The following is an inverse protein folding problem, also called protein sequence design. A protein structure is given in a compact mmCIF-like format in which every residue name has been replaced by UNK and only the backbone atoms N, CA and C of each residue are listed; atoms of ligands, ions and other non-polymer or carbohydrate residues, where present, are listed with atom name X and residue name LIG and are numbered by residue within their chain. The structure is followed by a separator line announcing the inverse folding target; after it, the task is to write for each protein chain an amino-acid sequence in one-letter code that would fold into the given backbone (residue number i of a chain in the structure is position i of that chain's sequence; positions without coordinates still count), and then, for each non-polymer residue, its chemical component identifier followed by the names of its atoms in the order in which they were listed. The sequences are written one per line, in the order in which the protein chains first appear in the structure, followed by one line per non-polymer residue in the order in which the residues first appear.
data_IF_327010138181
#
_entry.id   IF_327010138181
#
_cell.length_a   1.000
_cell.length_b   1.000
_cell.length_c   1.000
_cell.angle_alpha   90.00
_cell.angle_beta   90.00
_cell.angle_gamma   90.00
#
_symmetry.space_group_name_H-M   'P 1'
#
loop_
_entity.id
_entity.type
_entity.pdbx_description
1 polymer ?
#
# COMPACT_ATOMS: atom_id res chain seq x y z
N UNK A 1 5.10 -15.39 5.85
CA UNK A 1 4.31 -14.63 7.25
C UNK A 1 2.57 -15.23 7.05
N UNK A 2 2.27 -14.42 6.02
CA UNK A 2 0.68 -14.10 6.42
C UNK A 2 0.10 -15.45 5.87
N UNK A 3 0.26 -16.38 5.04
CA UNK A 3 0.30 -18.19 4.76
C UNK A 3 -0.43 -19.03 5.59
N UNK A 4 -0.23 -18.70 7.27
CA UNK A 4 -0.08 -19.33 8.43
C UNK A 4 -0.44 -18.53 9.45
N UNK A 5 -0.82 -17.51 9.21
CA UNK A 5 -1.23 -16.31 9.90
C UNK A 5 -3.28 -16.86 10.42
N UNK A 6 -3.79 -16.82 11.50
CA UNK A 6 -5.18 -17.62 11.15
C UNK A 6 -5.92 -16.37 11.47
N UNK A 7 -6.08 -15.08 11.03
CA UNK A 7 -6.83 -14.25 10.85
C UNK A 7 -6.29 -13.95 9.83
N UNK A 8 -5.43 -14.22 8.53
CA UNK A 8 -5.33 -13.37 7.56
C UNK A 8 -5.18 -14.37 6.48
N UNK A 9 -6.26 -13.75 5.04
CA UNK A 9 -6.22 -14.36 4.12
C UNK A 9 -5.70 -13.19 2.88
N UNK A 10 -4.84 -14.35 1.90
CA UNK A 10 -4.42 -13.16 0.85
C UNK A 10 -4.84 -13.34 0.17
N UNK A 11 -5.86 -12.60 -0.42
CA UNK A 11 -6.87 -12.77 -1.28
C UNK A 11 -6.27 -12.03 -3.11
N UNK A 12 -4.85 -10.94 -2.80
CA UNK A 12 -4.73 -9.84 -4.22
C UNK A 12 -3.19 -10.13 -4.26
N UNK A 13 -2.70 -10.57 -4.92
CA UNK A 13 -1.42 -10.16 -4.90
C UNK A 13 -0.52 -9.56 -6.17
N UNK A 14 0.18 -8.48 -6.36
CA UNK A 14 0.49 -7.42 -7.47
C UNK A 14 1.44 -7.94 -7.75
N UNK A 15 2.32 -7.56 -9.28
CA UNK A 15 3.30 -8.01 -9.51
C UNK A 15 3.25 -6.91 -10.90
N UNK A 16 4.60 -6.31 -11.23
CA UNK A 16 5.04 -5.77 -12.74
C UNK A 16 5.19 -6.83 -13.90
N UNK A 17 6.28 -7.61 -13.49
CA UNK A 17 6.92 -8.02 -14.56
C UNK A 17 6.73 -9.38 -14.45
N UNK A 18 5.84 -9.95 -13.33
CA UNK A 18 5.84 -11.54 -13.01
C UNK A 18 4.23 -11.63 -12.94
N UNK A 19 3.41 -10.47 -13.27
CA UNK A 19 1.83 -10.46 -14.00
C UNK A 19 1.32 -12.13 -14.47
N UNK A 20 0.15 -12.41 -14.23
CA UNK A 20 -0.07 -14.31 -14.72
C UNK A 20 0.53 -15.05 -14.96
N UNK A 21 2.00 -14.95 -13.40
CA UNK A 21 2.48 -15.89 -13.10
C UNK A 21 2.23 -16.46 -11.78
N UNK A 22 1.82 -17.93 -11.09
CA UNK A 22 1.92 -18.02 -9.73
C UNK A 22 3.04 -17.59 -9.24
N UNK A 23 3.06 -17.44 -7.85
CA UNK A 23 3.92 -16.92 -6.95
C UNK A 23 5.23 -17.87 -6.84
N UNK A 24 4.70 -19.55 -6.86
CA UNK A 24 5.71 -20.55 -6.89
C UNK A 24 6.98 -20.72 -8.09
N UNK A 25 5.95 -19.79 -9.61
CA UNK A 25 6.98 -19.42 -10.88
C UNK A 25 8.18 -18.70 -10.37
N UNK A 26 7.94 -17.81 -9.65
CA UNK A 26 9.03 -16.42 -9.31
C UNK A 26 9.70 -17.17 -8.04
N UNK A 27 9.05 -17.58 -7.31
CA UNK A 27 9.34 -18.30 -5.49
C UNK A 27 9.15 -20.23 -5.50
N UNK A 28 10.04 -20.91 -6.42
CA UNK A 28 9.64 -22.28 -6.19
C UNK A 28 9.44 -22.79 -4.73
N UNK A 29 10.43 -22.28 -3.64
CA UNK A 29 10.22 -22.67 -2.45
C UNK A 29 8.36 -22.40 -1.57
N UNK A 30 7.76 -21.59 -2.56
CA UNK A 30 6.21 -21.48 -1.75
C UNK A 30 4.99 -22.07 -2.74
N UNK A 31 6.08 -23.08 -2.80
CA UNK A 31 5.16 -23.76 -3.92
C UNK A 31 4.38 -24.81 -3.45
N UNK A 32 3.93 -24.73 -1.99
CA UNK A 32 2.90 -25.50 -1.39
C UNK A 32 2.11 -25.03 -0.65
N UNK A 33 1.62 -23.64 -0.93
CA UNK A 33 0.87 -22.28 -0.83
C UNK A 33 -0.45 -22.53 -1.70
N UNK A 34 -1.62 -22.38 -1.28
CA UNK A 34 -2.55 -22.26 -2.43
C UNK A 34 -2.66 -20.44 -2.45
N UNK A 35 -2.29 -19.94 -3.60
CA UNK A 35 -2.09 -18.55 -3.09
C UNK A 35 -2.45 -17.68 -4.61
N UNK A 36 -3.13 -16.53 -4.44
CA UNK A 36 -3.55 -16.05 -6.27
C UNK A 36 -2.51 -16.01 -6.82
N UNK A 37 -3.37 -15.82 -7.94
CA UNK A 37 -2.00 -15.50 -9.15
C UNK A 37 -1.72 -14.30 -9.08
N UNK A 38 -0.43 -13.80 -9.74
CA UNK A 38 0.09 -12.30 -9.41
C UNK A 38 -0.99 -11.59 -10.81
N UNK A 39 -0.73 -10.65 -10.15
CA UNK A 39 -1.64 -9.28 -11.74
C UNK A 39 -1.24 -8.21 -11.45
N UNK A 40 -1.36 -7.00 -12.23
CA UNK A 40 -0.72 -5.81 -11.83
C UNK A 40 -1.74 -4.86 -11.28
N UNK A 41 -1.25 -3.95 -10.39
CA UNK A 41 -1.83 -3.16 -9.70
C UNK A 41 -3.32 -2.79 -10.16
N UNK A 42 -2.65 -2.45 -12.09
CA UNK A 42 -3.76 -1.32 -12.52
C UNK A 42 -5.33 -2.77 -13.27
N UNK A 43 -4.48 -3.88 -12.97
CA UNK A 43 -5.89 -5.22 -13.18
C UNK A 43 -7.08 -5.45 -12.43
N UNK A 44 -6.25 -4.63 -10.96
CA UNK A 44 -6.83 -5.25 -9.89
C UNK A 44 -8.18 -4.88 -10.04
N UNK A 45 -9.66 -5.39 -9.90
CA UNK A 45 -11.04 -5.62 -9.76
C UNK A 45 -11.44 -5.03 -8.22
N UNK A 46 -11.15 -3.93 -8.06
CA UNK A 46 -10.91 -3.20 -6.30
C UNK A 46 -12.26 -3.27 -5.55
N UNK A 47 -13.70 -3.02 -6.77
CA UNK A 47 -14.64 -3.21 -6.64
C UNK A 47 -15.50 -4.23 -5.38
N UNK A 48 -15.16 -5.56 -6.14
CA UNK A 48 -15.46 -6.93 -5.72
C UNK A 48 -14.57 -7.27 -4.50
N UNK A 49 -13.83 -6.80 -3.92
CA UNK A 49 -12.74 -7.60 -3.01
C UNK A 49 -12.98 -7.26 -1.74
N UNK A 50 -13.12 -7.80 -0.64
CA UNK A 50 -13.13 -7.19 0.97
C UNK A 50 -11.64 -7.38 1.33
N UNK A 51 -10.64 -5.89 1.60
CA UNK A 51 -9.33 -5.78 2.07
C UNK A 51 -9.80 -4.50 3.08
N UNK A 52 -9.31 -5.63 3.92
CA UNK A 52 -9.06 -4.81 5.39
C UNK A 52 -7.36 -4.09 5.49
N UNK A 53 -6.34 -4.78 5.03
CA UNK A 53 -5.07 -4.38 4.97
C UNK A 53 -4.23 -4.67 3.80
N UNK A 54 -3.32 -3.50 3.36
CA UNK A 54 -2.39 -3.73 2.33
C UNK A 54 -0.92 -3.35 2.92
N UNK A 55 -0.67 -4.43 2.03
CA UNK A 55 1.20 -4.33 2.24
C UNK A 55 1.80 -3.51 0.95
N UNK A 56 2.66 -2.46 1.09
CA UNK A 56 3.09 -1.89 0.14
C UNK A 56 4.54 -2.19 -0.19
N UNK A 57 5.16 -3.04 -1.06
CA UNK A 57 6.14 -3.39 -1.11
C UNK A 57 6.57 -2.80 -2.91
N UNK A 58 6.68 -1.83 -3.07
CA UNK A 58 6.84 -1.15 -4.09
C UNK A 58 8.27 -0.31 -3.89
N UNK A 59 8.86 0.30 -5.26
CA UNK A 59 9.68 1.11 -5.31
C UNK A 59 9.63 2.38 -4.87
N UNK A 60 10.23 2.88 -3.86
CA UNK A 60 10.37 4.22 -3.88
C UNK A 60 9.84 5.22 -4.98
N UNK A 61 8.83 6.31 -4.38
CA UNK A 61 8.05 7.58 -5.61
C UNK A 61 6.84 6.16 -6.08
N UNK A 62 6.86 5.46 -6.35
CA UNK A 62 5.72 4.67 -6.92
C UNK A 62 4.64 4.60 -5.70
N UNK A 63 5.22 4.29 -4.18
CA UNK A 63 4.47 3.65 -3.06
C UNK A 63 3.73 5.25 -2.81
N UNK A 64 4.00 6.00 -3.09
CA UNK A 64 3.21 7.24 -3.00
C UNK A 64 2.10 7.70 -3.75
N UNK A 65 2.41 6.81 -5.09
CA UNK A 65 0.99 7.48 -5.76
C UNK A 65 0.04 6.43 -5.75
N UNK A 66 0.65 5.11 -5.81
CA UNK A 66 -0.37 4.18 -4.95
C UNK A 66 -0.88 3.98 -3.90
N UNK A 67 -0.59 5.01 -2.74
CA UNK A 67 -1.02 5.00 -1.75
C UNK A 67 -2.53 6.08 -1.38
N UNK A 68 -1.79 6.81 -2.11
CA UNK A 68 -2.45 8.32 -2.73
C UNK A 68 -4.09 7.53 -3.29
N UNK A 69 -4.09 7.09 -4.60
CA UNK A 69 -5.12 6.27 -4.50
C UNK A 69 -5.83 5.61 -4.02
N UNK A 70 -5.00 4.44 -3.11
CA UNK A 70 -6.02 3.58 -2.80
C UNK A 70 -6.94 4.49 -1.32
N UNK A 71 -6.34 4.95 -0.92
CA UNK A 71 -6.62 6.11 0.44
C UNK A 71 -7.55 7.25 -0.38
N UNK A 72 -7.66 7.92 -1.45
CA UNK A 72 -8.14 8.89 -2.20
C UNK A 72 -9.83 8.46 -1.92
N UNK A 73 -9.95 7.43 -2.56
CA UNK A 73 -11.71 7.14 -2.18
C UNK A 73 -12.26 6.94 -0.87
N UNK A 74 -11.74 6.82 0.08
CA UNK A 74 -11.81 6.91 1.48
C UNK A 74 -12.64 7.98 1.76
N UNK A 75 -12.54 9.38 1.42
CA UNK A 75 -12.28 10.35 1.87
C UNK A 75 -13.67 11.35 0.79
N UNK A 76 -14.05 11.29 0.24
CA UNK A 76 -14.95 12.30 -0.98
C UNK A 76 -16.34 12.36 -1.29
N UNK A 77 -16.93 13.27 -1.02
CA UNK A 77 -18.44 13.71 -1.75
C UNK A 77 -18.33 13.84 -2.88
N UNK A 78 -19.87 13.61 -3.20
CA UNK A 78 -20.46 13.96 -4.82
C UNK A 78 -20.14 14.77 -6.12
N UNK A 79 -18.98 15.21 -5.06
CA UNK A 79 -18.57 16.78 -5.92
C UNK A 79 -16.96 16.29 -6.83
N UNK A 80 -16.17 14.99 -6.16
CA UNK A 80 -14.83 15.16 -7.00
C UNK A 80 -14.83 14.34 -7.95
N UNK A 81 -16.31 13.52 -8.37
CA UNK A 81 -16.56 12.49 -9.69
C UNK A 81 -16.21 12.98 -11.24
N UNK A 82 -15.82 13.99 -11.06
CA UNK A 82 -15.85 15.12 -12.53
C UNK A 82 -14.33 15.25 -13.27
N UNK A 83 -12.43 14.46 -12.28
CA UNK A 83 -11.58 15.19 -12.91
C UNK A 83 -10.64 13.76 -11.93
N UNK A 84 -10.30 12.69 -13.18
CA UNK A 84 -9.01 12.59 -13.91
C UNK A 84 -8.96 11.14 -14.33
N UNK A 85 -8.44 11.08 -15.47
CA UNK A 85 -7.87 9.38 -15.96
C UNK A 85 -6.61 9.89 -15.60
N UNK A 86 -6.00 9.31 -14.72
CA UNK A 86 -4.54 9.01 -14.22
C UNK A 86 -4.83 7.49 -13.27
N UNK A 87 -3.62 7.11 -12.83
CA UNK A 87 -3.21 6.75 -11.32
C UNK A 87 -3.60 7.06 -10.17
N UNK A 88 -4.52 8.14 -9.97
CA UNK A 88 -4.72 8.85 -9.09
C UNK A 88 -6.41 7.95 -8.38
N UNK A 89 -7.06 7.48 -9.51
CA UNK A 89 -8.23 6.73 -9.42
C UNK A 89 -7.99 5.44 -9.61
N UNK A 90 -7.37 4.97 -8.84
CA UNK A 90 -7.07 3.24 -9.04
C UNK A 90 -8.30 2.49 -8.24
N UNK A 91 -8.68 3.28 -7.40
CA UNK A 91 -9.75 2.41 -6.66
C UNK A 91 -11.24 3.28 -6.48
N UNK A 92 -12.22 3.05 -6.90
CA UNK A 92 -13.46 3.10 -6.86
C UNK A 92 -14.35 2.03 -6.01
N UNK A 93 -13.63 1.33 -5.03
CA UNK A 93 -14.40 0.47 -4.51
C UNK A 93 -13.94 -0.21 -2.83
N UNK A 94 -12.46 0.22 -2.49
CA UNK A 94 -12.47 -0.33 -1.30
C UNK A 94 -12.95 0.36 -0.03
N UNK A 95 -13.74 -0.14 0.68
CA UNK A 95 -13.63 -0.40 2.01
C UNK A 95 -13.03 0.94 2.66
N UNK A 96 -13.93 1.70 3.37
CA UNK A 96 -13.80 3.74 4.21
C UNK A 96 -12.58 3.17 4.97
N UNK A 97 -12.26 1.65 5.56
CA UNK A 97 -11.68 1.86 6.65
C UNK A 97 -10.02 0.72 6.14
N UNK A 98 -9.86 0.39 4.90
CA UNK A 98 -8.59 -0.08 4.63
C UNK A 98 -7.44 0.34 5.22
N UNK A 99 -6.72 -0.30 6.11
CA UNK A 99 -5.32 0.10 6.19
C UNK A 99 -4.21 0.10 5.65
N UNK A 100 -3.06 0.86 5.65
CA UNK A 100 -2.06 0.22 4.81
C UNK A 100 -0.79 -0.04 5.59
N UNK A 101 0.22 -0.50 4.96
CA UNK A 101 1.62 -0.78 5.82
C UNK A 101 2.55 -0.70 4.78
N UNK A 102 2.70 -0.02 4.51
CA UNK A 102 4.28 0.34 3.86
C UNK A 102 6.00 0.00 4.10
N UNK A 103 6.36 -0.86 3.44
CA UNK A 103 7.84 -1.15 3.58
C UNK A 103 8.68 -0.45 2.58
N UNK A 104 7.96 0.59 1.86
CA UNK A 104 8.89 1.30 1.38
C UNK A 104 9.67 2.17 2.53
N UNK A 105 10.34 3.50 1.71
CA UNK A 105 10.78 4.50 2.43
C UNK A 105 10.33 5.64 2.39
N UNK A 106 8.48 6.39 1.34
CA UNK A 106 8.56 7.18 1.25
C UNK A 106 7.14 7.98 1.95
N UNK A 107 7.04 6.99 3.00
CA UNK A 107 6.25 8.00 4.37
C UNK A 107 7.33 7.70 5.54
N UNK A 108 8.52 7.63 5.66
CA UNK A 108 8.93 7.35 7.07
C UNK A 108 9.41 8.52 7.45
N UNK A 109 10.25 9.75 6.50
CA UNK A 109 10.75 11.29 6.54
C UNK A 109 9.38 12.04 7.12
N UNK A 110 9.27 12.60 8.40
CA UNK A 110 7.89 13.46 8.76
C UNK A 110 7.87 14.98 8.02
N UNK A 111 9.50 15.28 7.97
CA UNK A 111 9.18 16.43 6.94
C UNK A 111 9.60 16.13 5.44
N UNK A 112 8.56 16.67 4.64
CA UNK A 112 8.59 16.25 3.13
C UNK A 112 10.03 16.76 2.11
N UNK A 113 10.55 18.04 3.05
CA UNK A 113 12.08 18.56 2.57
C UNK A 113 13.03 17.72 3.40
N UNK A 114 13.06 17.14 3.96
CA UNK A 114 14.33 16.17 4.46
C UNK A 114 13.83 15.23 3.05
N UNK A 115 12.78 14.48 3.21
CA UNK A 115 12.13 13.53 1.89
C UNK A 115 12.98 14.16 0.66
N UNK A 116 12.52 15.04 0.04
CA UNK A 116 13.20 15.30 -1.52
C UNK A 116 14.36 15.72 -1.29
N UNK A 117 15.68 16.02 0.21
CA UNK A 117 16.66 15.77 -0.28
C UNK A 117 17.80 14.79 -0.46
N UNK A 118 16.82 13.55 0.30
CA UNK A 118 17.66 12.20 0.27
C UNK A 118 16.86 11.20 -0.92
N UNK A 119 15.71 11.88 -1.13
CA UNK A 119 15.09 10.81 -2.32
C UNK A 119 15.07 11.40 -3.89
N UNK A 120 15.63 12.50 -3.80
CA UNK A 120 15.59 13.57 -5.02
C UNK A 120 14.46 14.06 -5.77
N UNK A 121 12.84 13.99 -5.30
CA UNK A 121 12.25 14.58 -5.62
C UNK A 121 11.06 15.23 -4.65
N UNK A 122 10.22 16.17 -4.88
CA UNK A 122 9.05 16.26 -3.97
C UNK A 122 8.51 15.16 -3.81
N UNK A 123 7.53 14.85 -2.59
CA UNK A 123 7.14 14.20 -1.91
C UNK A 123 5.53 14.44 -2.63
N UNK A 124 5.11 13.45 -3.00
CA UNK A 124 3.74 13.38 -4.14
C UNK A 124 2.52 13.42 -3.44
N UNK A 125 2.58 12.69 -2.11
CA UNK A 125 1.42 13.06 -0.91
C UNK A 125 1.72 13.67 0.17
N UNK A 126 1.85 14.62 0.25
CA UNK A 126 2.30 15.73 1.43
C UNK A 126 0.75 15.50 2.62
N UNK A 127 -0.11 15.69 2.23
CA UNK A 127 -1.41 15.58 3.21
C UNK A 127 -1.48 14.10 3.71
N UNK A 128 -1.30 13.30 3.05
CA UNK A 128 -1.06 11.67 3.82
C UNK A 128 0.62 11.56 4.72
N UNK A 129 1.23 12.02 4.39
CA UNK A 129 2.38 11.81 4.94
C UNK A 129 2.45 12.58 6.70
N UNK A 130 1.49 13.88 6.76
CA UNK A 130 1.17 14.57 8.25
C UNK A 130 0.20 12.83 9.05
N UNK A 131 -0.55 12.21 8.27
CA UNK A 131 -1.13 10.90 8.74
C UNK A 131 -0.22 9.84 9.11
N UNK A 132 0.60 9.18 8.37
CA UNK A 132 1.74 8.14 8.62
C UNK A 132 2.37 8.18 10.05
N UNK A 133 2.35 6.62 10.37
CA UNK A 133 3.04 6.69 11.54
C UNK A 133 3.97 5.60 11.84
N UNK A 134 5.16 5.85 11.93
CA UNK A 134 6.09 5.35 11.82
C UNK A 134 6.05 4.31 12.75
N UNK A 135 6.67 2.73 12.37
CA UNK A 135 6.30 1.34 12.31
C UNK A 135 6.79 0.54 13.33
N UNK A 136 7.23 1.55 14.56
CA UNK A 136 8.90 0.78 15.21
C UNK A 136 7.79 0.78 16.39
N UNK A 137 7.37 -0.86 16.25
CA UNK A 137 6.56 -0.68 17.63
C UNK A 137 6.96 -0.62 18.87
N UNK A 138 7.91 -0.46 19.27
CA UNK A 138 8.38 -0.54 20.74
C UNK A 138 8.14 0.85 21.20
N UNK A 139 8.27 2.03 20.24
CA UNK A 139 7.90 3.31 20.28
C UNK A 139 6.64 3.72 20.40
N UNK A 140 6.09 3.29 19.18
CA UNK A 140 5.02 3.44 18.74
C UNK A 140 3.88 3.34 18.35
N UNK A 141 3.64 1.99 19.45
CA UNK A 141 2.72 0.68 19.28
C UNK A 141 1.05 1.37 20.01
N UNK A 142 0.53 2.72 20.57
CA UNK A 142 -0.48 3.20 20.73
C UNK A 142 -1.19 3.88 19.77
N UNK A 143 0.19 4.68 18.43
CA UNK A 143 0.13 5.17 17.77
C UNK A 143 -0.37 4.40 16.62
N UNK A 144 0.45 3.12 16.27
CA UNK A 144 -0.05 2.67 15.25
C UNK A 144 -1.17 1.60 15.48
N UNK A 145 -1.20 1.30 16.46
CA UNK A 145 -3.08 0.52 16.78
C UNK A 145 -4.13 1.55 16.14
N UNK A 146 -4.29 2.34 16.35
CA UNK A 146 -5.41 3.70 15.46
C UNK A 146 -5.07 3.81 13.83
N UNK A 147 -3.50 3.94 14.04
CA UNK A 147 -3.14 4.56 12.21
C UNK A 147 -3.88 3.99 11.58
N UNK A 148 -4.06 4.51 9.97
CA UNK A 148 -4.46 4.19 9.12
C UNK A 148 -3.38 3.87 7.45
N UNK A 149 -1.98 4.79 7.88
CA UNK A 149 -1.11 4.48 7.29
C UNK A 149 0.29 4.39 8.25
N UNK A 150 0.62 3.08 8.12
CA UNK A 150 1.87 2.58 8.91
C UNK A 150 3.08 3.03 7.92
N UNK A 151 4.04 3.37 8.32
CA UNK A 151 5.88 3.52 7.60
C UNK A 151 6.51 2.29 8.35
N UNK A 152 6.66 1.40 7.54
CA UNK A 152 7.81 0.46 8.08
C UNK A 152 8.86 0.62 7.90
N UNK A 153 9.72 0.93 9.63
CA UNK A 153 11.36 1.01 9.54
C UNK A 153 12.31 0.38 8.52
N UNK A 154 12.76 1.10 8.10
CA UNK A 154 14.27 0.46 7.40
C UNK A 154 15.26 -0.39 8.62
N UNK A 155 15.62 -1.40 7.70
CA UNK A 155 16.26 -2.57 8.37
C UNK A 155 17.77 -2.19 9.26
N UNK A 156 17.78 -1.02 9.64
CA UNK A 156 19.23 -0.48 9.93
C UNK A 156 19.00 0.53 11.35
#
# INVERSE_FOLDING_TARGET
LLARHPYVEMVVLTADRHASQSLSQVFPHLGNLDLPVLMKIEEVEWAGLDIDVVFCGLPHGTTQEVVKGLLHSTGHTVVDEVMHEGRDDLVSGLKKNVKIIDLSADFRLEDVDDYAQWYGHEHYAPQLQAEAVYGLTELNRENIRDARLVACPGCY
#
